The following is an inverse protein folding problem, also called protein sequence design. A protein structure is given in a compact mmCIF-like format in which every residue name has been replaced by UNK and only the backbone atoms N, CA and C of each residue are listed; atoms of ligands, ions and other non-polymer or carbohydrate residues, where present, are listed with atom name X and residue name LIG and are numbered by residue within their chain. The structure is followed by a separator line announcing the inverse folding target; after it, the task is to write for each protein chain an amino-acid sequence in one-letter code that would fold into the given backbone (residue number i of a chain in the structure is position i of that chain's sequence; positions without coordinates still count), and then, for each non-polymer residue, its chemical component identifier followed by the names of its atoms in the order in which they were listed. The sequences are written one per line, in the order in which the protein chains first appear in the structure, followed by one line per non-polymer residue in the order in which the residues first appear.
data_IF_381459795455
#
_entry.id   IF_381459795455
#
_cell.length_a   1.000
_cell.length_b   1.000
_cell.length_c   1.000
_cell.angle_alpha   90.00
_cell.angle_beta   90.00
_cell.angle_gamma   90.00
#
_symmetry.space_group_name_H-M   'P 1'
#
loop_
_entity.id
_entity.type
_entity.pdbx_description
1 polymer ?
#
# COMPACT_ATOMS: atom_id res chain seq x y z
N UNK A 1 4.93 -4.96 -12.09
CA UNK A 1 3.61 -4.05 -12.01
C UNK A 1 4.23 -3.08 -11.19
N UNK A 2 4.25 -1.93 -11.92
CA UNK A 2 4.59 -0.65 -11.25
C UNK A 2 3.56 -0.43 -10.60
N UNK A 3 4.07 1.31 -9.82
CA UNK A 3 2.98 2.04 -9.21
C UNK A 3 1.49 2.93 -9.80
N UNK A 4 1.54 3.04 -11.04
CA UNK A 4 0.67 4.12 -11.86
C UNK A 4 0.07 2.62 -12.41
N UNK A 5 0.51 1.41 -12.60
CA UNK A 5 -0.02 0.40 -12.74
C UNK A 5 -0.90 -0.39 -12.15
N UNK A 6 -0.93 -0.20 -10.62
CA UNK A 6 -1.59 -0.80 -9.31
C UNK A 6 -2.52 0.39 -9.33
N UNK A 7 -2.31 1.24 -9.16
CA UNK A 7 -3.51 2.69 -8.85
C UNK A 7 -4.27 2.41 -9.61
N UNK A 8 -4.26 2.58 -10.77
CA UNK A 8 -5.42 1.96 -12.34
C UNK A 8 -5.72 0.90 -11.97
N UNK A 9 -5.38 -0.40 -11.45
CA UNK A 9 -6.03 -1.32 -11.04
C UNK A 9 -6.87 -1.14 -9.82
N UNK A 10 -6.34 -0.44 -8.49
CA UNK A 10 -7.19 -0.59 -7.61
C UNK A 10 -8.05 0.77 -7.49
N UNK A 11 -7.85 1.65 -8.58
CA UNK A 11 -9.19 2.76 -8.93
C UNK A 11 -10.16 2.08 -9.59
N UNK A 12 -9.77 1.23 -10.59
CA UNK A 12 -10.88 0.24 -10.90
C UNK A 12 -11.75 -0.54 -10.48
N UNK A 13 -11.45 -1.14 -9.16
CA UNK A 13 -11.60 -2.53 -8.29
C UNK A 13 -12.19 -1.53 -7.43
N UNK A 14 -12.54 -0.07 -6.78
CA UNK A 14 -12.77 0.52 -5.78
C UNK A 14 -13.75 1.34 -6.15
N UNK A 15 -13.91 2.17 -7.46
CA UNK A 15 -14.56 3.43 -8.19
C UNK A 15 -13.72 4.59 -7.48
N UNK A 16 -12.01 4.41 -7.00
CA UNK A 16 -11.73 5.73 -6.72
C UNK A 16 -11.08 6.08 -7.97
N UNK A 17 -10.96 7.43 -8.12
CA UNK A 17 -9.75 7.76 -9.55
C UNK A 17 -8.55 7.23 -8.71
N UNK A 18 -7.95 7.03 -10.40
CA UNK A 18 -6.65 7.27 -10.43
C UNK A 18 -5.38 7.83 -9.56
N UNK A 19 -5.80 9.27 -9.08
CA UNK A 19 -5.02 10.06 -8.44
C UNK A 19 -5.48 9.51 -6.84
N UNK A 20 -6.70 9.10 -6.66
CA UNK A 20 -7.07 9.01 -5.06
C UNK A 20 -6.44 7.74 -4.42
N UNK A 21 -6.18 6.80 -6.16
CA UNK A 21 -5.60 5.43 -5.44
C UNK A 21 -4.16 5.30 -5.72
N UNK A 22 -3.41 6.41 -6.08
CA UNK A 22 -2.04 6.54 -5.90
C UNK A 22 -2.08 7.20 -4.27
N UNK A 23 -2.76 8.10 -4.14
CA UNK A 23 -2.45 8.65 -3.01
C UNK A 23 -2.62 7.59 -1.58
N UNK A 24 -3.69 6.57 -1.49
CA UNK A 24 -3.74 5.34 -0.77
C UNK A 24 -2.66 4.38 -0.96
N UNK A 25 -2.02 4.21 -2.04
CA UNK A 25 -0.88 3.70 -1.98
C UNK A 25 0.63 4.34 -1.40
N UNK A 26 0.65 5.32 -2.19
CA UNK A 26 1.88 6.23 -1.14
C UNK A 26 1.32 5.64 0.53
N UNK A 27 0.13 6.39 1.17
CA UNK A 27 -0.06 6.03 2.29
C UNK A 27 0.12 5.25 2.98
N UNK A 28 -0.28 4.05 2.44
CA UNK A 28 -0.03 2.43 2.51
C UNK A 28 2.01 2.30 2.83
N UNK A 29 2.15 2.71 2.05
CA UNK A 29 3.73 2.61 2.47
C UNK A 29 4.33 3.33 2.82
N UNK A 30 3.77 4.45 3.47
CA UNK A 30 4.68 4.89 4.11
C UNK A 30 3.64 4.70 5.75
N UNK A 31 2.87 4.16 5.82
CA UNK A 31 2.49 3.62 7.44
C UNK A 31 3.44 2.50 7.08
N UNK A 32 3.36 1.55 6.26
CA UNK A 32 4.67 0.31 6.85
C UNK A 32 5.79 0.64 7.12
N UNK A 33 6.23 2.03 6.45
CA UNK A 33 7.73 2.06 6.26
C UNK A 33 7.95 2.62 7.89
N UNK A 34 7.09 3.35 8.53
CA UNK A 34 6.74 4.00 9.63
C UNK A 34 7.47 2.91 10.69
N UNK A 35 6.03 1.82 10.34
CA UNK A 35 5.93 0.67 11.19
C UNK A 35 7.58 -0.08 11.31
N UNK A 36 8.20 -0.16 9.75
CA UNK A 36 9.97 -0.30 10.28
C UNK A 36 10.41 0.09 10.98
N UNK A 37 10.32 1.38 10.83
CA UNK A 37 11.16 2.38 11.73
C UNK A 37 11.24 2.33 13.36
N UNK A 38 10.39 1.85 13.62
CA UNK A 38 9.59 1.39 15.34
C UNK A 38 10.33 0.11 15.31
N UNK A 39 10.86 -0.45 14.42
CA UNK A 39 10.84 -2.31 14.56
C UNK A 39 9.71 -3.18 14.64
N UNK A 40 8.75 -2.87 13.97
CA UNK A 40 7.14 -3.37 14.11
C UNK A 40 6.45 -3.93 12.57
N UNK A 41 6.44 -5.11 12.57
CA UNK A 41 6.25 -5.80 11.21
C UNK A 41 4.78 -5.40 11.13
N UNK A 42 4.02 -5.15 10.09
CA UNK A 42 2.40 -5.30 9.32
C UNK A 42 2.01 -6.39 8.94
N UNK A 43 1.32 -6.72 9.69
CA UNK A 43 0.33 -8.52 8.91
C UNK A 43 -0.74 -7.98 8.66
N UNK A 44 -0.94 -8.07 7.58
CA UNK A 44 -2.02 -8.61 6.83
C UNK A 44 -3.37 -9.83 6.95
N UNK A 45 -4.36 -10.28 7.46
CA UNK A 45 -5.12 -11.45 7.88
C UNK A 45 -5.23 -11.91 6.14
N UNK A 46 -4.86 -13.24 6.09
CA UNK A 46 -4.91 -13.52 4.68
C UNK A 46 -4.01 -13.27 3.62
N UNK A 47 -3.10 -12.47 3.81
CA UNK A 47 -2.38 -12.21 2.97
C UNK A 47 -0.71 -12.16 2.99
N UNK A 48 -0.14 -11.96 4.51
CA UNK A 48 0.98 -12.33 5.06
C UNK A 48 1.65 -10.78 5.93
N UNK A 49 3.12 -11.10 5.92
CA UNK A 49 3.45 -10.32 6.86
C UNK A 49 4.58 -9.23 6.06
N UNK A 50 4.58 -8.51 6.19
CA UNK A 50 5.06 -6.78 5.13
C UNK A 50 6.42 -6.57 6.51
N UNK A 51 7.52 -6.82 6.12
CA UNK A 51 8.89 -6.36 6.91
C UNK A 51 10.02 -5.87 5.45
N UNK A 52 9.98 -4.70 6.24
CA UNK A 52 10.87 -3.65 4.96
C UNK A 52 12.20 -3.50 6.15
N UNK A 53 13.43 -3.89 5.64
CA UNK A 53 14.76 -3.49 6.05
C UNK A 53 15.31 -2.50 5.72
#
# INVERSE_FOLDING_TARGET
MRKPELAAAIADRTGLTREKASEVITAFTDQVSAAASRGEDVTLIGFGTFNIR
#
